data_IF_089959353286
#
_entry.id   IF_089959353286
#
_cell.length_a   1.000
_cell.length_b   1.000
_cell.length_c   1.000
_cell.angle_alpha   90.00
_cell.angle_beta   90.00
_cell.angle_gamma   90.00
#
_symmetry.space_group_name_H-M   'P 1'
#
loop_
_entity.id
_entity.type
_entity.pdbx_description
1 polymer ?
#
# COMPACT_ATOMS: atom_id res chain seq x y z
N UNK A 1 -6.32 -1.27 25.30
CA UNK A 1 -6.55 -2.84 24.19
C UNK A 1 -4.48 -2.84 23.05
N UNK A 2 -4.02 -1.77 23.33
CA UNK A 2 -2.46 -1.63 22.85
C UNK A 2 -1.29 -2.80 23.74
N UNK A 3 -1.61 -2.38 25.23
CA UNK A 3 -1.00 -2.83 26.30
C UNK A 3 -1.21 -4.52 26.10
N UNK A 4 -2.59 -4.94 25.61
CA UNK A 4 -2.74 -6.52 25.39
C UNK A 4 -2.03 -6.71 24.26
N UNK A 5 -1.95 -6.27 23.27
CA UNK A 5 -0.97 -6.76 22.00
C UNK A 5 0.55 -6.60 22.15
N UNK A 6 1.36 -5.79 23.26
CA UNK A 6 2.56 -5.82 23.99
C UNK A 6 2.57 -6.66 24.67
N UNK A 7 1.54 -7.29 25.34
CA UNK A 7 1.48 -8.36 26.37
C UNK A 7 1.67 -9.71 25.55
N UNK A 8 1.19 -9.85 24.24
CA UNK A 8 1.07 -11.13 23.56
C UNK A 8 2.39 -11.12 22.31
N UNK A 9 3.20 -10.00 23.04
CA UNK A 9 4.52 -10.03 21.63
C UNK A 9 4.58 -8.56 20.62
N UNK A 10 3.38 -8.16 20.20
CA UNK A 10 3.14 -7.30 19.45
C UNK A 10 3.41 -5.94 18.99
N UNK A 11 4.23 -5.29 18.25
CA UNK A 11 4.25 -4.17 18.36
C UNK A 11 3.59 -3.12 17.57
N UNK A 12 2.50 -2.77 18.31
CA UNK A 12 1.11 -2.24 17.71
C UNK A 12 1.30 -0.95 17.67
N UNK A 13 1.03 -0.31 16.19
CA UNK A 13 0.68 1.28 15.95
C UNK A 13 -0.42 1.55 16.28
N UNK A 14 -0.72 2.91 16.85
CA UNK A 14 -1.65 3.78 17.17
C UNK A 14 -2.03 4.38 16.30
N UNK A 15 -3.37 4.93 15.57
CA UNK A 15 -3.47 5.93 15.11
C UNK A 15 -4.82 6.70 15.80
N UNK A 16 -4.68 7.82 15.70
CA UNK A 16 -5.82 8.65 15.97
C UNK A 16 -6.39 9.37 14.75
N UNK A 17 -8.01 9.89 14.20
CA UNK A 17 -8.32 10.85 13.62
C UNK A 17 -7.73 11.64 13.84
N UNK A 18 -7.59 12.23 15.28
CA UNK A 18 -7.23 14.07 15.41
C UNK A 18 -5.97 14.46 14.90
N UNK A 19 -4.90 13.11 14.86
CA UNK A 19 -3.38 13.65 14.92
C UNK A 19 -3.25 13.45 13.25
N UNK A 20 -3.77 12.40 12.57
CA UNK A 20 -3.45 11.80 11.37
C UNK A 20 -4.42 12.53 10.23
N UNK A 21 -5.85 12.61 10.70
CA UNK A 21 -6.39 13.36 9.99
C UNK A 21 -5.68 15.13 9.36
N UNK A 22 -5.17 15.07 8.01
CA UNK A 22 -4.39 16.11 7.77
C UNK A 22 -5.41 17.29 7.06
N UNK A 23 -4.74 18.30 6.50
CA UNK A 23 -5.64 19.09 6.17
C UNK A 23 -4.55 18.87 4.41
N UNK A 24 -5.48 18.93 3.18
CA UNK A 24 -5.20 18.50 1.63
C UNK A 24 -3.71 19.30 0.62
N UNK A 25 -3.35 20.01 1.93
CA UNK A 25 -2.27 20.86 1.40
C UNK A 25 -1.18 20.38 1.85
N UNK A 26 -0.14 19.15 2.39
CA UNK A 26 0.63 18.61 2.69
C UNK A 26 0.46 17.78 1.93
N UNK A 27 -0.40 16.69 1.85
CA UNK A 27 -0.68 15.09 1.58
C UNK A 27 -1.39 15.15 0.11
N UNK A 28 -0.67 13.56 -0.54
CA UNK A 28 -1.46 13.82 -1.87
C UNK A 28 -2.53 12.61 -1.86
N UNK A 29 -3.19 13.11 -0.66
CA UNK A 29 -5.00 12.16 -0.61
C UNK A 29 -5.60 13.46 0.31
N UNK A 30 -7.28 12.64 0.57
CA UNK A 30 -7.73 14.07 1.13
C UNK A 30 -8.25 13.44 2.76
N UNK A 31 -7.52 12.49 2.78
CA UNK A 31 -7.63 12.31 4.29
C UNK A 31 -6.40 11.03 4.85
N UNK A 32 -5.20 11.72 5.34
CA UNK A 32 -4.28 10.69 5.41
C UNK A 32 -4.70 9.11 6.58
N UNK A 33 -5.80 9.69 7.61
CA UNK A 33 -6.27 8.78 8.54
C UNK A 33 -6.84 7.46 7.72
N UNK A 34 -7.65 8.00 6.73
CA UNK A 34 -8.37 6.99 6.00
C UNK A 34 -7.45 6.22 4.68
N UNK A 35 -6.39 6.77 4.06
CA UNK A 35 -5.48 6.63 3.55
C UNK A 35 -4.75 5.31 4.05
N UNK A 36 -3.74 5.49 5.38
CA UNK A 36 -3.14 4.87 6.24
C UNK A 36 -4.29 3.36 6.88
N UNK A 37 -5.07 3.53 7.23
CA UNK A 37 -5.87 2.51 7.57
C UNK A 37 -5.80 1.13 6.16
N UNK A 38 -6.69 1.99 4.74
CA UNK A 38 -6.73 1.45 3.98
C UNK A 38 -5.69 0.49 3.58
N UNK A 39 -4.15 1.37 3.71
CA UNK A 39 -3.27 0.50 3.29
C UNK A 39 -3.08 -0.52 4.16
N UNK A 40 -3.05 -0.66 5.73
CA UNK A 40 -3.23 -1.79 6.31
C UNK A 40 -4.00 -2.76 6.26
N UNK A 41 -5.15 -2.22 5.48
CA UNK A 41 -5.81 -3.60 5.37
C UNK A 41 -5.42 -3.93 4.06
N UNK A 42 -4.71 -3.61 3.08
CA UNK A 42 -4.63 -4.00 2.09
C UNK A 42 -3.58 -4.75 1.66
N UNK A 43 -2.70 -4.53 3.25
CA UNK A 43 -1.38 -5.74 3.39
C UNK A 43 -1.64 -6.96 4.17
N UNK A 44 -3.63 -7.07 4.54
CA UNK A 44 -4.03 -8.13 4.71
C UNK A 44 -3.74 -8.09 6.26
N UNK A 45 -3.60 -7.00 7.14
CA UNK A 45 -3.41 -7.32 8.15
C UNK A 45 -4.83 -6.69 9.06
N UNK A 46 -5.03 -7.43 9.63
CA UNK A 46 -6.28 -7.24 10.81
C UNK A 46 -6.02 -5.85 11.61
N UNK A 47 -6.80 -5.04 11.39
CA UNK A 47 -6.85 -3.85 12.56
C UNK A 47 -7.91 -3.62 13.68
N UNK A 48 -7.67 -2.77 14.52
CA UNK A 48 -8.87 -2.64 15.48
C UNK A 48 -9.15 -1.37 15.11
N UNK A 49 -10.49 -1.17 14.40
CA UNK A 49 -10.95 0.06 14.51
C UNK A 49 -11.70 0.36 15.89
N UNK A 50 -11.20 1.66 16.60
CA UNK A 50 -11.77 2.49 17.62
C UNK A 50 -12.83 3.16 17.68
N UNK A 51 -14.18 2.77 18.19
CA UNK A 51 -15.30 4.37 18.20
C UNK A 51 -15.16 4.29 19.87
N UNK A 52 -15.93 5.83 19.85
CA UNK A 52 -16.21 6.28 21.12
C UNK A 52 -16.43 5.12 22.40
N UNK A 53 -17.26 4.23 22.39
CA UNK A 53 -17.64 3.17 23.09
C UNK A 53 -17.49 1.39 22.57
N UNK A 54 -17.12 1.40 21.58
CA UNK A 54 -16.87 0.45 21.10
C UNK A 54 -15.17 0.00 19.80
N UNK A 55 -15.00 -1.36 19.86
CA UNK A 55 -14.23 -1.96 18.98
C UNK A 55 -14.39 -2.75 18.38
N UNK A 56 -14.21 -2.57 17.02
CA UNK A 56 -14.44 -3.61 15.94
C UNK A 56 -13.05 -4.41 14.91
N UNK A 57 -13.20 -5.58 15.03
CA UNK A 57 -12.01 -5.59 13.57
C UNK A 57 -12.06 -5.61 11.91
N UNK A 58 -11.48 -5.18 11.60
CA UNK A 58 -11.48 -4.84 10.24
C UNK A 58 -10.59 -5.44 9.53
N UNK A 59 -10.60 -6.46 8.29
CA UNK A 59 -9.95 -7.15 7.73
C UNK A 59 -9.88 -7.33 6.41
N UNK A 60 -11.29 -6.34 5.57
CA UNK A 60 -11.09 -6.59 4.57
C UNK A 60 -11.48 -5.05 3.82
N UNK A 61 -11.58 -5.28 2.76
CA UNK A 61 -12.51 -3.76 1.89
C UNK A 61 -13.63 -3.76 0.52
N UNK A 62 -13.84 -2.85 0.22
CA UNK A 62 -14.70 -2.72 -0.67
C UNK A 62 -14.64 -1.84 -1.68
N UNK A 63 -14.09 -1.62 -2.65
CA UNK A 63 -13.46 -0.55 -3.80
C UNK A 63 -14.41 -0.31 -4.70
N UNK A 64 -14.90 0.94 -5.05
CA UNK A 64 -15.88 1.44 -6.55
C UNK A 64 -14.64 1.75 -7.87
N UNK A 65 -14.44 1.04 -8.65
CA UNK A 65 -13.03 1.73 -9.60
C UNK A 65 -14.32 2.17 -10.77
N UNK A 66 -15.62 2.55 -10.67
CA UNK A 66 -16.22 2.86 -11.54
C UNK A 66 -16.03 4.52 -11.45
N UNK A 67 -16.06 5.48 -12.90
CA UNK A 67 -15.87 6.85 -12.69
C UNK A 67 -13.90 7.00 -13.13
N UNK A 68 -13.24 6.48 -13.23
CA UNK A 68 -11.65 6.64 -13.12
C UNK A 68 -10.90 7.31 -14.00
N UNK A 69 -11.70 8.47 -14.63
CA UNK A 69 -10.84 9.22 -15.73
C UNK A 69 -11.05 10.58 -15.09
N UNK A 70 -11.52 10.63 -13.93
CA UNK A 70 -11.61 11.70 -12.92
C UNK A 70 -11.15 12.58 -11.25
N UNK A 71 -9.79 11.37 -11.03
CA UNK A 71 -9.28 10.93 -10.14
C UNK A 71 -8.44 12.44 -10.58
N UNK A 72 -8.39 14.14 -9.88
CA UNK A 72 -7.34 15.36 -10.03
C UNK A 72 -6.58 14.35 -8.62
N UNK A 73 -4.93 14.61 -8.57
CA UNK A 73 -4.49 14.44 -7.64
C UNK A 73 -4.70 15.57 -6.68
N UNK A 74 -4.43 15.39 -5.62
CA UNK A 74 -4.62 15.78 -4.37
C UNK A 74 -3.52 16.80 -3.46
N UNK A 75 -3.42 17.90 -3.32
CA UNK A 75 -2.19 18.59 -2.49
C UNK A 75 -0.97 18.74 -4.03
N UNK A 76 -1.25 18.97 -4.93
CA UNK A 76 -0.56 19.30 -5.71
C UNK A 76 0.78 18.16 -5.99
N UNK A 77 0.20 16.62 -5.68
CA UNK A 77 1.22 15.85 -6.05
C UNK A 77 0.78 15.18 -7.81
N UNK A 78 1.20 14.48 -7.94
CA UNK A 78 1.71 14.38 -9.72
C UNK A 78 0.95 12.93 -9.69
N UNK A 79 0.02 12.45 -9.13
CA UNK A 79 -0.21 11.06 -8.97
C UNK A 79 -1.17 10.70 -7.79
N UNK A 80 -1.95 9.79 -7.71
CA UNK A 80 -3.31 9.47 -7.01
C UNK A 80 -2.99 8.13 -6.03
N UNK A 81 -3.03 7.93 -4.80
CA UNK A 81 -3.52 6.72 -4.47
C UNK A 81 -4.72 5.99 -4.61
N UNK A 82 -4.53 4.97 -4.30
CA UNK A 82 -5.59 3.55 -4.42
C UNK A 82 -6.64 3.45 -3.82
N UNK A 83 -6.46 4.20 -2.06
CA UNK A 83 -7.13 4.45 -1.38
C UNK A 83 -8.34 5.09 -1.56
N UNK A 84 -8.15 5.96 -2.61
CA UNK A 84 -9.31 7.02 -3.21
C UNK A 84 -10.47 6.14 -3.43
N UNK A 85 -10.69 4.87 -3.97
CA UNK A 85 -11.84 4.44 -4.61
C UNK A 85 -12.34 2.94 -3.42
N UNK A 86 -12.09 3.34 -2.25
CA UNK A 86 -12.17 2.60 -1.05
C UNK A 86 -13.67 3.56 -0.37
N UNK A 87 -14.33 2.27 -0.67
CA UNK A 87 -16.32 2.43 -0.50
C UNK A 87 -16.53 2.34 1.05
N UNK A 88 -16.00 0.92 1.58
CA UNK A 88 -16.48 0.04 2.95
C UNK A 88 -15.62 -0.75 3.21
N UNK A 89 -15.17 -1.01 4.94
CA UNK A 89 -14.24 -1.59 5.40
C UNK A 89 -15.40 -3.19 5.27
N UNK A 90 -14.82 -4.48 5.28
CA UNK A 90 -15.43 -5.21 5.99
C UNK A 90 -14.58 -6.21 7.51
N UNK A 91 -15.64 -6.09 8.35
CA UNK A 91 -15.31 -6.45 9.32
C UNK A 91 -15.89 -7.58 10.73
N UNK A 92 -16.19 -7.42 11.62
CA UNK A 92 -16.57 -8.23 12.81
C UNK A 92 -17.03 -7.45 14.05
N UNK A 93 -18.12 -7.27 14.53
CA UNK A 93 -18.63 -6.45 15.62
C UNK A 93 -18.84 -8.25 16.60
N UNK A 94 -18.36 -7.86 17.86
CA UNK A 94 -19.08 -8.96 18.71
C UNK A 94 -20.70 -9.15 18.86
N UNK A 95 -21.49 -7.77 18.62
CA UNK A 95 -22.72 -7.67 18.32
C UNK A 95 -23.85 -7.73 17.06
N UNK A 96 -22.58 -8.29 15.97
CA UNK A 96 -23.27 -8.94 15.05
C UNK A 96 -23.42 -10.27 14.45
N UNK A 97 -23.51 -10.36 12.78
CA UNK A 97 -22.56 -11.34 12.25
C UNK A 97 -21.48 -11.34 11.70
N UNK A 98 -20.79 -12.37 11.48
CA UNK A 98 -19.18 -12.15 10.82
C UNK A 98 -19.75 -11.44 9.61
N UNK A 99 -18.45 -11.10 9.00
CA UNK A 99 -18.38 -10.26 8.07
C UNK A 99 -18.92 -8.83 7.57
N UNK A 100 -19.60 -8.06 8.87
CA UNK A 100 -20.49 -7.03 8.55
C UNK A 100 -19.71 -5.68 7.85
N UNK A 101 -20.31 -4.93 6.74
CA UNK A 101 -19.72 -3.92 6.30
C UNK A 101 -19.89 -2.77 7.19
N UNK A 102 -18.76 -2.05 7.32
CA UNK A 102 -18.41 -0.40 7.45
C UNK A 102 -18.63 0.16 6.40
N UNK A 103 -19.69 0.62 6.21
CA UNK A 103 -19.97 1.78 5.04
C UNK A 103 -19.02 3.01 5.07
N UNK A 104 -18.75 4.00 4.10
CA UNK A 104 -17.64 5.29 4.19
C UNK A 104 -18.92 6.24 4.78
N UNK A 105 -20.57 6.53 4.29
CA UNK A 105 -20.77 7.31 5.44
C UNK A 105 -22.76 6.29 5.23
N UNK A 106 -23.46 6.71 6.70
CA UNK A 106 -24.52 6.28 7.10
C UNK A 106 -25.83 6.50 5.99
N UNK A 107 -25.70 5.94 4.98
CA UNK A 107 -26.80 6.33 3.57
C UNK A 107 -27.93 5.17 3.15
N UNK A 108 -27.23 3.45 4.17
CA UNK A 108 -28.44 2.94 3.93
C UNK A 108 -29.05 2.61 4.75
N UNK A 109 -30.41 2.37 4.72
CA UNK A 109 -31.36 1.48 5.87
C UNK A 109 -30.49 0.12 6.80
N UNK A 110 -30.06 -0.17 8.26
CA UNK A 110 -29.97 -0.17 9.42
C UNK A 110 -30.06 -2.26 8.92
N UNK A 111 -29.42 -3.46 7.98
CA UNK A 111 -29.63 -4.14 7.90
C UNK A 111 -28.55 -5.24 8.78
N UNK A 112 -28.56 -6.17 8.91
CA UNK A 112 -28.05 -6.92 9.88
C UNK A 112 -26.80 -7.14 9.21
N UNK A 113 -26.29 -6.86 8.05
CA UNK A 113 -25.45 -7.08 7.22
C UNK A 113 -24.31 -5.26 7.60
N UNK A 114 -24.84 -4.44 7.62
CA UNK A 114 -24.20 -3.38 7.87
C UNK A 114 -24.10 -3.23 9.67
N UNK A 115 -22.79 -2.57 9.65
CA UNK A 115 -22.73 -1.76 11.05
C UNK A 115 -22.86 -0.94 11.26
N UNK A 116 -23.61 -0.30 12.45
CA UNK A 116 -24.30 0.88 13.03
C UNK A 116 -23.65 2.34 12.92
N UNK A 117 -22.10 1.84 12.56
CA UNK A 117 -21.21 3.17 12.63
C UNK A 117 -20.60 3.24 10.67
N UNK A 118 -20.47 4.23 10.66
CA UNK A 118 -19.39 4.37 9.76
C UNK A 118 -17.91 4.70 9.72
N UNK A 119 -17.36 4.57 8.63
CA UNK A 119 -16.02 4.98 8.52
C UNK A 119 -15.44 6.44 9.18
N UNK A 120 -16.17 7.48 9.21
CA UNK A 120 -15.93 8.18 9.56
C UNK A 120 -16.42 8.60 11.10
N UNK A 121 -16.94 8.00 11.77
CA UNK A 121 -17.17 6.87 13.29
C UNK A 121 -15.93 6.67 13.57
N UNK A 122 -14.48 6.30 13.24
CA UNK A 122 -13.61 5.68 13.43
C UNK A 122 -12.65 6.42 14.06
N UNK A 123 -12.56 6.66 15.53
CA UNK A 123 -11.70 8.15 16.06
C UNK A 123 -10.18 7.14 16.20
N UNK A 124 -10.12 6.03 16.02
CA UNK A 124 -8.49 5.62 16.38
C UNK A 124 -8.59 4.15 15.68
N UNK A 125 -7.53 4.10 14.97
CA UNK A 125 -7.10 2.71 14.92
C UNK A 125 -5.68 1.92 15.64
N UNK A 126 -5.63 0.46 16.03
CA UNK A 126 -4.77 -0.16 16.46
C UNK A 126 -4.14 -0.97 15.23
N UNK A 127 -3.09 -1.00 14.52
CA UNK A 127 -2.24 -2.20 13.59
C UNK A 127 -1.82 -2.78 14.87
N UNK A 128 -1.70 -4.20 14.44
CA UNK A 128 -1.18 -5.01 15.10
C UNK A 128 -0.04 -5.60 14.28
N UNK A 129 0.98 -4.65 14.44
CA UNK A 129 2.49 -5.26 13.54
C UNK A 129 2.98 -6.65 13.80
N UNK A 130 3.70 -6.99 13.07
CA UNK A 130 4.41 -8.23 13.16
C UNK A 130 5.98 -7.64 13.71
N UNK A 131 6.05 -8.78 14.28
CA UNK A 131 7.67 -8.56 15.11
C UNK A 131 8.39 -8.41 13.79
N UNK A 132 9.72 -7.21 14.22
CA UNK A 132 10.28 -6.55 13.26
C UNK A 132 10.32 -5.71 12.05
N UNK A 133 8.94 -5.16 11.96
CA UNK A 133 8.42 -4.06 11.02
C UNK A 133 8.56 -2.99 11.66
N UNK A 134 9.84 -2.28 11.13
CA UNK A 134 10.06 -0.91 11.78
C UNK A 134 9.83 -0.05 11.07
N UNK A 135 9.66 0.20 9.92
CA UNK A 135 8.89 1.01 8.70
C UNK A 135 7.25 1.22 8.76
N UNK A 136 6.79 2.13 9.39
CA UNK A 136 5.28 2.08 9.13
C UNK A 136 5.34 2.86 8.29
N UNK A 137 3.63 2.69 7.76
CA UNK A 137 3.19 3.08 6.50
C UNK A 137 3.30 4.72 6.27
N UNK A 138 3.13 5.43 7.31
CA UNK A 138 3.36 7.23 6.87
C UNK A 138 4.82 7.25 6.21
N UNK A 139 5.85 6.75 6.90
CA UNK A 139 6.91 6.93 6.32
C UNK A 139 7.38 6.01 5.29
N UNK A 140 6.85 5.26 4.68
CA UNK A 140 6.86 4.74 3.54
C UNK A 140 6.16 5.34 2.42
N UNK A 141 5.25 5.85 2.68
CA UNK A 141 4.41 7.18 1.62
C UNK A 141 5.30 7.70 1.72
N UNK A 142 6.38 9.04 1.98
CA UNK A 142 6.96 9.93 2.43
C UNK A 142 7.99 9.92 1.69
N UNK A 143 8.31 8.39 2.07
CA UNK A 143 9.61 8.13 0.97
C UNK A 143 9.42 7.68 -0.62
N UNK A 144 8.07 7.04 -0.42
CA UNK A 144 7.50 6.91 -2.32
C UNK A 144 7.55 8.18 -2.89
N UNK A 145 6.94 9.39 -2.46
CA UNK A 145 6.68 10.70 -2.76
C UNK A 145 8.06 11.08 -3.12
N UNK A 146 9.14 10.87 -1.99
CA UNK A 146 10.34 11.86 -2.51
C UNK A 146 10.86 10.97 -3.87
N UNK A 147 10.66 9.46 -3.94
CA UNK A 147 11.81 8.87 -5.11
C UNK A 147 10.87 9.47 -6.54
N UNK A 148 9.54 9.31 -6.12
CA UNK A 148 8.92 9.81 -7.79
C UNK A 148 9.29 11.15 -8.25
N UNK A 149 9.18 11.66 -7.21
CA UNK A 149 9.73 13.16 -7.50
C UNK A 149 11.06 13.63 -7.81
N UNK A 150 11.87 12.67 -7.52
CA UNK A 150 13.32 12.91 -7.88
C UNK A 150 14.01 12.87 -9.07
N UNK A 151 15.02 13.82 -9.53
CA UNK A 151 15.38 14.24 -11.03
C UNK A 151 16.80 13.04 -11.17
N UNK A 152 17.01 12.34 -10.46
CA UNK A 152 17.76 11.17 -10.69
C UNK A 152 17.42 9.50 -11.00
N UNK A 153 16.14 9.41 -10.07
CA UNK A 153 15.80 8.36 -10.22
C UNK A 153 14.04 8.39 -10.61
N UNK A 154 13.37 9.25 -10.67
CA UNK A 154 12.27 9.61 -10.62
C UNK A 154 11.07 9.07 -11.97
N UNK A 155 10.17 8.79 -12.12
CA UNK A 155 9.54 8.21 -13.37
C UNK A 155 9.20 9.38 -14.37
N UNK A 156 9.11 10.63 -13.65
CA UNK A 156 9.08 11.47 -15.03
C UNK A 156 9.98 11.55 -16.32
N UNK A 157 11.09 11.10 -15.50
CA UNK A 157 12.61 11.48 -16.67
C UNK A 157 12.68 10.02 -17.18
N UNK A 158 12.88 8.95 -15.89
CA UNK A 158 12.94 7.31 -16.37
C UNK A 158 11.58 6.52 -17.05
N UNK A 159 10.84 6.95 -16.52
CA UNK A 159 9.47 6.50 -17.63
C UNK A 159 8.67 7.14 -18.32
N UNK A 160 8.92 7.59 -19.73
CA UNK A 160 7.76 7.76 -20.34
C UNK A 160 5.91 7.41 -20.50
N UNK A 161 6.24 5.78 -20.23
CA UNK A 161 4.99 5.09 -20.33
C UNK A 161 4.50 5.76 -18.94
N UNK A 162 4.63 5.63 -17.83
CA UNK A 162 4.15 5.93 -16.09
C UNK A 162 3.99 7.54 -16.60
N UNK A 163 4.78 8.86 -17.35
CA UNK A 163 4.57 10.14 -17.26
C UNK A 163 3.81 10.33 -18.54
N UNK A 164 3.16 9.34 -19.19
CA UNK A 164 2.00 9.78 -20.15
C UNK A 164 0.58 10.24 -19.77
N UNK A 165 0.21 9.46 -18.12
CA UNK A 165 -1.12 9.67 -17.60
C UNK A 165 -1.04 10.13 -15.95
N UNK A 166 -1.85 10.16 -15.49
CA UNK A 166 -1.09 10.58 -13.65
C UNK A 166 -1.65 9.27 -13.08
N UNK A 167 -0.43 8.69 -12.46
CA UNK A 167 -0.26 7.41 -11.90
C UNK A 167 -1.08 6.85 -10.83
N UNK A 168 -1.39 5.91 -10.91
CA UNK A 168 -2.44 5.09 -9.58
C UNK A 168 -1.51 4.12 -8.61
N UNK A 169 -1.30 4.36 -7.10
CA UNK A 169 -0.20 4.00 -6.70
C UNK A 169 -1.42 3.34 -5.71
N UNK A 170 -0.70 1.87 -5.51
CA UNK A 170 -1.28 1.63 -4.38
C UNK A 170 0.08 1.18 -3.27
N UNK A 171 0.28 0.96 -1.82
CA UNK A 171 0.79 0.63 -1.08
C UNK A 171 0.51 -0.35 -0.15
N UNK A 172 1.61 -1.09 -0.26
CA UNK A 172 0.80 -2.60 1.08
C UNK A 172 2.00 -3.00 1.25
N UNK A 173 1.88 -3.96 2.36
CA UNK A 173 3.08 -5.03 3.30
C UNK A 173 3.01 -6.23 2.62
N UNK A 174 3.90 -6.86 2.12
CA UNK A 174 3.85 -8.34 2.51
C UNK A 174 4.96 -9.02 2.75
N UNK A 175 4.84 -10.11 2.64
CA UNK A 175 6.40 -11.26 3.02
C UNK A 175 6.84 -11.34 1.58
N UNK A 176 8.40 -11.17 1.25
CA UNK A 176 9.51 -11.43 0.55
C UNK A 176 9.33 -12.71 -0.26
N UNK A 177 8.90 -13.85 0.52
CA UNK A 177 8.30 -15.18 0.24
C UNK A 177 7.17 -15.48 -0.89
N UNK A 178 6.08 -14.65 -0.06
CA UNK A 178 4.97 -14.53 -0.61
C UNK A 178 4.83 -13.88 -1.97
N UNK A 179 5.28 -12.27 -1.80
CA UNK A 179 5.57 -12.20 -3.09
C UNK A 179 6.62 -12.86 -3.96
N UNK A 180 7.71 -13.60 -3.77
CA UNK A 180 8.43 -14.32 -4.68
C UNK A 180 7.58 -15.36 -5.64
N UNK A 181 6.78 -16.12 -4.64
CA UNK A 181 5.90 -17.20 -5.15
C UNK A 181 4.54 -16.21 -6.13
N UNK A 182 4.63 -15.39 -6.34
CA UNK A 182 3.74 -15.21 -7.45
C UNK A 182 4.66 -13.99 -8.67
N UNK A 183 5.88 -14.09 -8.51
CA UNK A 183 6.21 -13.84 -9.51
C UNK A 183 6.29 -14.11 -10.95
N UNK A 184 6.21 -15.98 -11.06
CA UNK A 184 6.19 -16.40 -12.38
C UNK A 184 4.34 -16.17 -12.91
N UNK A 185 3.15 -16.06 -11.85
CA UNK A 185 1.95 -15.17 -12.21
C UNK A 185 2.11 -14.90 -12.82
N UNK A 186 3.10 -13.18 -12.24
CA UNK A 186 2.78 -11.82 -12.69
C UNK A 186 3.76 -11.77 -13.81
N UNK A 187 4.74 -12.68 -14.03
CA UNK A 187 5.62 -12.27 -15.51
C UNK A 187 6.56 -11.14 -15.26
N UNK A 188 6.31 -10.05 -14.36
CA UNK A 188 6.63 -8.59 -14.24
C UNK A 188 7.31 -8.21 -15.51
N UNK A 189 6.34 -7.68 -16.35
CA UNK A 189 6.49 -7.08 -17.52
C UNK A 189 7.81 -7.48 -18.31
N UNK A 190 8.47 -8.43 -18.27
CA UNK A 190 9.77 -8.92 -18.19
C UNK A 190 10.21 -9.89 -17.89
N UNK A 191 11.26 -10.86 -18.55
CA UNK A 191 11.89 -12.37 -18.42
C UNK A 191 12.85 -11.90 -17.53
N UNK A 192 13.74 -10.88 -17.78
CA UNK A 192 14.34 -10.24 -17.16
C UNK A 192 14.21 -9.71 -15.68
N UNK A 193 13.42 -9.07 -15.27
CA UNK A 193 13.08 -8.42 -14.50
C UNK A 193 12.42 -9.77 -13.44
N UNK A 194 11.81 -10.58 -13.80
CA UNK A 194 11.76 -11.82 -13.25
C UNK A 194 12.91 -12.37 -13.04
N UNK A 195 13.86 -12.31 -13.53
CA UNK A 195 14.98 -13.78 -13.43
C UNK A 195 15.90 -12.78 -12.01
N UNK A 196 15.54 -11.06 -12.03
CA UNK A 196 16.40 -10.49 -11.22
C UNK A 196 15.87 -10.40 -10.00
N UNK A 197 14.13 -10.28 -9.73
CA UNK A 197 13.68 -10.54 -8.54
C UNK A 197 13.42 -11.54 -8.03
N UNK A 198 13.30 -12.84 -8.77
CA UNK A 198 14.10 -14.06 -8.56
C UNK A 198 15.21 -14.21 -7.52
N UNK A 199 16.22 -14.21 -7.83
CA UNK A 199 17.46 -14.24 -6.98
C UNK A 199 18.46 -12.63 -6.55
N UNK A 200 17.21 -11.76 -5.89
CA UNK A 200 17.65 -11.14 -5.23
C UNK A 200 17.16 -11.00 -4.28
N UNK A 201 17.67 -11.17 -3.04
CA UNK A 201 17.63 -11.64 -1.85
C UNK A 201 16.42 -10.82 -0.97
N UNK A 202 15.51 -11.14 -0.44
CA UNK A 202 14.75 -9.91 0.01
C UNK A 202 14.42 -10.52 1.72
N UNK A 203 14.27 -9.01 2.67
CA UNK A 203 14.03 -9.28 4.22
C UNK A 203 12.66 -10.30 4.34
N UNK A 204 12.48 -10.46 5.30
CA UNK A 204 11.07 -11.40 5.69
C UNK A 204 10.19 -10.78 4.89
N UNK A 205 9.77 -8.87 5.35
CA UNK A 205 8.66 -7.90 5.45
C UNK A 205 9.29 -7.09 4.35
N UNK A 206 8.50 -6.63 3.04
CA UNK A 206 8.87 -5.78 2.87
C UNK A 206 7.40 -4.26 1.80
N UNK A 207 7.88 -3.22 2.06
CA UNK A 207 6.98 -2.84 1.37
C UNK A 207 7.01 -2.50 0.45
N UNK A 208 5.96 -2.37 -0.46
CA UNK A 208 5.68 -2.55 -2.17
C UNK A 208 4.74 -1.35 -2.76
N UNK A 209 5.17 -0.33 -3.63
CA UNK A 209 4.33 0.73 -4.04
C UNK A 209 3.85 -0.08 -5.36
N UNK A 210 2.81 -0.21 -5.72
CA UNK A 210 2.63 -0.60 -7.09
C UNK A 210 2.19 1.03 -7.73
N UNK A 211 2.34 0.55 -8.96
CA UNK A 211 2.07 1.98 -9.96
C UNK A 211 1.34 1.05 -11.06
N UNK A 212 0.73 2.02 -11.47
CA UNK A 212 -0.79 1.86 -12.66
C UNK A 212 -0.87 2.92 -12.96
N UNK A 213 -1.92 2.91 -13.94
CA UNK A 213 -3.05 3.91 -14.60
C UNK A 213 -4.45 3.20 -14.51
N UNK A 214 -5.51 4.32 -15.07
CA UNK A 214 -6.75 4.30 -14.91
C UNK A 214 -7.23 3.02 -15.59
N UNK A 215 -6.50 3.27 -16.85
CA UNK A 215 -6.82 2.15 -17.71
C UNK A 215 -6.47 0.78 -17.70
N UNK A 216 -5.50 0.21 -16.29
CA UNK A 216 -5.31 -1.04 -16.46
C UNK A 216 -5.29 -1.23 -15.04
N UNK A 217 -5.92 -0.26 -14.12
CA UNK A 217 -5.92 -0.53 -12.23
C UNK A 217 -8.01 -0.86 -12.33
N UNK A 218 -7.62 -2.22 -11.60
CA UNK A 218 -7.03 -2.46 -10.38
C UNK A 218 -6.37 -3.90 -10.88
N UNK A 219 -6.61 -4.36 -12.04
CA UNK A 219 -6.40 -5.86 -12.66
C UNK A 219 -4.31 -5.60 -13.12
N UNK A 220 -3.90 -4.41 -13.10
CA UNK A 220 -2.62 -4.68 -13.67
C UNK A 220 -1.89 -3.12 -13.61
N UNK A 221 -0.33 -3.45 -13.57
CA UNK A 221 0.31 -2.86 -13.20
C UNK A 221 1.14 -2.25 -14.20
N UNK A 222 2.15 -1.13 -14.33
CA UNK A 222 3.58 -0.88 -15.11
C UNK A 222 4.88 -1.00 -14.59
N UNK A 223 4.88 -0.62 -12.86
CA UNK A 223 5.85 -1.30 -12.56
C UNK A 223 5.67 -1.15 -11.03
N UNK A 224 6.79 -1.42 -10.09
CA UNK A 224 6.75 -1.06 -8.70
C UNK A 224 8.09 -0.71 -7.81
N UNK A 225 8.17 -0.17 -7.04
CA UNK A 225 8.93 0.51 -5.95
C UNK A 225 8.94 -0.86 -4.65
N UNK A 226 9.91 -1.47 -4.49
CA UNK A 226 10.06 -2.28 -3.45
C UNK A 226 11.22 -1.81 -2.41
N UNK A 227 10.74 -1.85 -0.47
CA UNK A 227 11.50 -1.31 0.01
C UNK A 227 11.57 -2.63 1.19
N UNK A 228 12.70 -2.37 2.29
CA UNK A 228 12.76 -3.23 3.12
C UNK A 228 12.20 -2.66 4.30
N UNK A 229 11.06 -3.65 4.82
CA UNK A 229 10.30 -2.78 5.94
C UNK A 229 10.87 -2.68 7.56
N UNK A 230 11.85 -2.95 7.27
CA UNK A 230 13.14 -3.40 8.74
C UNK A 230 14.02 -1.80 8.58
N UNK A 231 14.16 -1.12 7.82
CA UNK A 231 14.96 -0.03 7.29
C UNK A 231 14.48 1.60 8.38
N UNK A 232 15.23 1.66 8.14
CA UNK A 232 14.91 3.23 9.06
C UNK A 232 14.49 4.07 8.17
N UNK A 233 13.09 5.31 8.28
CA UNK A 233 12.32 6.28 7.39
C UNK A 233 13.68 7.64 6.73
N UNK A 234 15.04 7.65 7.40
CA UNK A 234 16.00 8.63 7.03
C UNK A 234 16.74 7.97 5.79
N UNK A 235 16.90 7.22 5.48
CA UNK A 235 17.65 6.51 4.17
C UNK A 235 16.66 6.59 2.77
N UNK A 236 16.64 7.70 2.39
CA UNK A 236 16.50 7.96 0.84
C UNK A 236 16.61 7.15 -0.26
N UNK A 237 17.76 6.72 -0.21
CA UNK A 237 17.91 5.42 -1.45
C UNK A 237 17.77 4.11 -0.59
N UNK A 238 17.25 4.11 0.11
CA UNK A 238 16.87 2.53 1.14
C UNK A 238 16.25 1.34 0.26
N UNK A 239 15.34 2.26 -1.11
CA UNK A 239 14.67 0.77 -1.70
C UNK A 239 15.59 -0.10 -2.57
N UNK A 240 14.87 -1.40 -2.32
CA UNK A 240 15.19 -2.55 -3.23
C UNK A 240 15.17 -2.74 -3.98
N UNK A 241 14.32 -2.04 -4.67
CA UNK A 241 14.01 -2.06 -6.43
C UNK A 241 13.47 -1.01 -6.86
N UNK A 242 13.52 -0.24 -7.95
CA UNK A 242 12.77 0.64 -8.76
C UNK A 242 12.68 -0.24 -10.23
N UNK A 243 11.27 -0.41 -10.48
CA UNK A 243 10.81 -0.83 -11.42
C UNK A 243 9.99 -0.23 -11.85
N UNK A 244 9.96 0.31 -13.17
CA UNK A 244 9.58 1.01 -14.48
C UNK A 244 9.76 0.50 -15.85
N UNK A 245 8.56 0.29 -16.26
CA UNK A 245 8.58 -0.25 -18.02
C UNK A 245 9.90 -0.28 -18.89
N UNK A 246 11.01 1.27 -18.48
CA UNK A 246 12.03 1.12 -19.77
C UNK A 246 13.25 1.40 -18.64
N UNK A 247 13.40 0.82 -17.25
CA UNK A 247 14.42 0.94 -16.34
C UNK A 247 13.80 0.22 -15.25
N UNK A 248 14.29 -1.05 -14.65
CA UNK A 248 14.98 -1.70 -13.94
C UNK A 248 16.21 -0.98 -12.78
N UNK A 249 15.98 -0.61 -11.99
CA UNK A 249 16.79 -0.20 -10.82
C UNK A 249 17.02 -1.03 -9.55
N UNK A 250 18.31 -1.84 -9.01
CA UNK A 250 18.35 -3.14 -7.97
C UNK A 250 19.06 -2.77 -7.47
N UNK A 251 19.23 -2.31 -5.83
CA UNK A 251 20.45 -2.25 -4.67
C UNK A 251 20.66 -3.86 -4.61
N UNK A 252 21.69 -4.41 -5.54
CA UNK A 252 22.37 -5.23 -4.67
C UNK A 252 22.99 -5.43 -3.51
N UNK A 253 23.55 -4.72 -3.07
CA UNK A 253 24.71 -4.17 -1.92
C UNK A 253 23.68 -4.30 -0.40
N UNK A 254 22.72 -3.67 -0.36
CA UNK A 254 22.01 -4.16 0.90
C UNK A 254 21.39 -4.95 0.36
N UNK A 255 20.79 -5.59 -0.12
CA UNK A 255 20.14 -7.17 -0.20
C UNK A 255 21.03 -8.13 0.71
N UNK A 256 22.37 -7.64 0.18
CA UNK A 256 23.36 -8.74 0.77
C UNK A 256 24.16 -8.32 2.35
N UNK A 257 23.31 -7.04 2.75
CA UNK A 257 24.07 -6.41 3.86
C UNK A 257 25.27 -5.57 3.85
N UNK A 258 25.30 -5.88 2.78
CA UNK A 258 26.89 -4.71 2.33
C UNK A 258 26.58 -2.89 1.91
N UNK A 259 27.32 -2.70 1.90
CA UNK A 259 27.13 -1.09 1.11
C UNK A 259 26.06 -1.15 -0.42
N UNK A 260 25.75 -0.29 -0.47
CA UNK A 260 24.68 0.20 -1.56
C UNK A 260 25.65 -0.17 -3.14
N UNK A 261 25.04 -0.92 -3.57
CA UNK A 261 25.69 -1.53 -5.33
C UNK A 261 24.10 -1.37 -6.14
N UNK A 262 24.17 -0.16 -6.30
CA UNK A 262 22.86 0.23 -7.38
C UNK A 262 23.08 -0.48 -8.86
N UNK A 263 22.49 -1.21 -9.36
CA UNK A 263 22.30 -2.28 -10.48
C UNK A 263 21.60 -1.09 -11.60
N UNK A 264 21.88 -1.00 -12.59
CA UNK A 264 20.15 -0.28 -13.52
C UNK A 264 20.69 -0.83 -14.96
N UNK A 265 19.73 -1.28 -15.15
CA UNK A 265 18.99 -2.02 -16.63
C UNK A 265 17.97 -1.61 -17.62
N UNK A 266 18.26 -0.90 -19.12
CA UNK A 266 17.96 -0.08 -19.57
C UNK A 266 16.73 -1.35 -19.80
N UNK A 267 15.23 -1.21 -19.81
CA UNK A 267 13.87 -2.34 -20.43
C UNK A 267 13.73 -1.73 -21.88
N UNK A 268 13.47 -2.57 -22.31
CA UNK A 268 12.74 -2.14 -23.78
C UNK A 268 11.30 -1.83 -23.94
N UNK A 269 10.72 -1.36 -22.71
CA UNK A 269 9.67 -0.67 -22.33
C UNK A 269 8.76 -1.86 -22.28
N UNK A 270 9.41 -2.42 -20.95
CA UNK A 270 8.46 -3.58 -20.22
C UNK A 270 6.47 -3.57 -20.29
N UNK A 271 6.00 -4.69 -20.44
CA UNK A 271 4.45 -4.53 -20.37
C UNK A 271 3.92 -4.66 -19.21
N UNK A 272 3.07 -4.13 -19.14
CA UNK A 272 2.27 -3.86 -18.39
C UNK A 272 2.01 -5.39 -17.65
N UNK A 273 2.03 -5.72 -15.98
CA UNK A 273 1.77 -7.20 -15.64
C UNK A 273 0.58 -7.59 -14.48
N UNK A 274 -0.01 -8.59 -13.91
CA UNK A 274 -0.82 -8.56 -13.10
C UNK A 274 -0.67 -8.00 -11.84
N UNK A 275 -1.64 -7.26 -11.55
CA UNK A 275 -1.34 -7.08 -9.42
C UNK A 275 -0.48 -7.79 -8.96
N UNK A 276 -0.19 -7.40 -7.33
CA UNK A 276 -0.26 -8.24 -6.53
C UNK A 276 -1.54 -8.51 -5.95
N UNK A 277 -1.93 -9.93 -5.97
CA UNK A 277 -3.15 -10.69 -5.27
C UNK A 277 -2.49 -11.84 -4.07
N UNK A 278 -2.59 -11.57 -2.96
CA UNK A 278 -2.37 -12.77 -1.88
C UNK A 278 -2.42 -11.99 -0.86
N UNK A 279 -2.38 -10.99 -0.62
CA UNK A 279 -3.03 -10.32 1.49
C UNK A 279 -4.40 -10.58 1.73
N UNK A 280 -5.25 -10.58 0.16
CA UNK A 280 -6.71 -10.13 0.37
C UNK A 280 -6.88 -10.95 -0.92
N UNK A 281 -8.10 -11.51 -0.73
CA UNK A 281 -8.50 -12.70 -1.44
C UNK A 281 -10.00 -12.14 -2.08
N UNK A 282 -10.54 -12.41 -3.35
CA UNK A 282 -11.52 -11.56 -3.24
C UNK A 282 -12.65 -12.88 -3.30
N UNK A 283 -13.95 -12.31 -2.34
CA UNK A 283 -14.97 -13.21 -1.67
C UNK A 283 -15.65 -13.70 -3.19
N UNK A 284 -16.03 -14.33 -3.62
CA UNK A 284 -16.99 -15.07 -4.76
C UNK A 284 -18.09 -15.16 -4.30
#
# INVERSE_FOLDING_TARGET
MAEALKRIGLEPLLYSRDLFAQKPEECCHPDNFDHLLYTYIESGIPVLAVFRNHVVVLFGHMSDYSGVDDLDPVGGCPFVFSSKYNTAYIGNDDNGIPYQILNKSLSKPPSSLFMPYSIEDVEQFVVPLPERVSLPAESFEILVKSILQREDVGYKKLSPTIASSTPILRLFLTSGRSFKKLLKERGMGSTLVEQIYRNLPLPHFIWVCEISHSTLYPERVLGEIMWDATRNAYELDGWIALHYPERLIVDRGSALNGPPELLSFALKGGSEYPIYRSNLEKIK
#
